data_IF_632329622946
#
_entry.id   IF_632329622946
#
_cell.length_a   1.000
_cell.length_b   1.000
_cell.length_c   1.000
_cell.angle_alpha   90.00
_cell.angle_beta   90.00
_cell.angle_gamma   90.00
#
_symmetry.space_group_name_H-M   'P 1'
#
loop_
_entity.id
_entity.type
_entity.pdbx_description
1 polymer ?
#
# COMPACT_ATOMS: atom_id res chain seq x y z
N UNK A 1 12.48 -6.38 22.20
CA UNK A 1 12.89 -6.56 20.39
C UNK A 1 13.67 -5.09 20.45
N UNK A 2 14.55 -4.89 19.53
CA UNK A 2 14.73 -3.76 18.61
C UNK A 2 14.41 -3.44 17.57
N UNK A 3 13.61 -4.28 16.67
CA UNK A 3 12.92 -3.59 15.40
C UNK A 3 11.84 -4.16 15.42
N UNK A 4 10.56 -3.21 15.32
CA UNK A 4 9.19 -3.55 14.58
C UNK A 4 8.64 -3.09 13.28
N UNK A 5 7.75 -4.48 12.83
CA UNK A 5 7.10 -3.87 11.48
C UNK A 5 6.13 -3.11 12.06
N UNK A 6 5.67 -2.44 11.51
CA UNK A 6 4.30 -1.07 11.32
C UNK A 6 3.57 -1.77 10.40
N UNK A 7 2.41 -2.51 10.15
CA UNK A 7 1.00 -3.41 9.39
C UNK A 7 0.73 -2.24 9.06
N UNK A 8 0.36 -1.72 7.82
CA UNK A 8 -0.38 -1.10 7.36
C UNK A 8 -1.98 -1.59 6.59
N UNK A 9 -2.79 -2.05 6.70
CA UNK A 9 -4.05 -2.82 6.08
C UNK A 9 -4.23 -1.76 4.85
N UNK A 10 -5.10 -3.39 3.84
CA UNK A 10 -5.84 -2.65 2.63
C UNK A 10 -7.10 -2.52 2.49
N UNK A 11 -8.06 -2.19 1.57
CA UNK A 11 -9.26 -1.33 2.00
C UNK A 11 -10.26 -2.69 2.46
N UNK A 12 -11.03 -2.11 3.60
CA UNK A 12 -11.71 -3.21 4.05
C UNK A 12 -11.17 -3.83 5.13
N UNK A 13 -10.04 -4.00 5.58
CA UNK A 13 -9.20 -4.87 5.96
C UNK A 13 -9.18 -4.15 7.43
N UNK A 14 -8.11 -4.44 8.68
CA UNK A 14 -7.83 -3.83 9.60
C UNK A 14 -6.87 -4.34 10.49
N UNK A 15 -6.17 -3.64 11.37
CA UNK A 15 -5.19 -3.69 12.28
C UNK A 15 -4.58 -5.31 12.27
N UNK A 16 -5.99 -5.94 12.65
CA UNK A 16 -5.60 -7.05 13.76
C UNK A 16 -4.96 -8.24 12.56
N UNK A 17 -5.26 -8.34 11.47
CA UNK A 17 -4.57 -8.68 10.28
C UNK A 17 -2.94 -8.68 10.54
N UNK A 18 -2.24 -7.62 10.92
CA UNK A 18 -1.31 -7.98 11.40
C UNK A 18 -0.48 -9.67 12.60
N UNK A 19 -1.74 -9.79 12.82
CA UNK A 19 -1.54 -11.24 14.05
C UNK A 19 -1.07 -12.26 13.24
N UNK A 20 -1.29 -12.63 12.00
CA UNK A 20 -0.65 -13.74 11.22
C UNK A 20 0.39 -13.52 10.57
N UNK A 21 0.90 -12.39 10.10
CA UNK A 21 2.54 -12.15 10.14
C UNK A 21 3.35 -12.29 11.08
N UNK A 22 3.08 -12.07 12.46
CA UNK A 22 3.55 -12.17 13.52
C UNK A 22 4.84 -13.88 13.47
N UNK A 23 4.22 -14.64 13.48
CA UNK A 23 4.78 -15.95 13.22
C UNK A 23 5.82 -16.30 11.90
N UNK A 24 5.53 -15.13 10.75
CA UNK A 24 6.39 -15.10 9.61
C UNK A 24 7.77 -13.93 9.73
N UNK A 25 7.95 -12.88 10.76
CA UNK A 25 8.64 -12.36 11.28
C UNK A 25 9.36 -12.60 12.41
N UNK A 26 10.35 -13.45 12.47
CA UNK A 26 11.29 -13.56 13.65
C UNK A 26 12.46 -12.71 13.88
N UNK A 27 12.52 -12.38 14.99
CA UNK A 27 13.05 -11.18 15.04
C UNK A 27 12.24 -9.67 15.39
N UNK A 28 10.99 -9.57 14.52
CA UNK A 28 10.49 -8.52 15.07
C UNK A 28 9.27 -8.20 15.91
N UNK A 29 9.32 -7.37 16.41
CA UNK A 29 7.77 -7.11 16.91
C UNK A 29 6.69 -6.95 15.71
N UNK A 30 5.27 -7.49 15.42
CA UNK A 30 4.63 -6.89 14.32
C UNK A 30 3.05 -5.97 15.15
N UNK A 31 3.18 -5.13 15.32
CA UNK A 31 1.96 -4.31 15.28
C UNK A 31 0.82 -3.89 14.02
N UNK A 32 -0.05 -3.72 14.43
CA UNK A 32 -1.21 -3.02 13.05
C UNK A 32 -1.28 -1.45 13.25
N UNK A 33 -1.37 -0.62 12.52
CA UNK A 33 -1.71 0.56 12.70
C UNK A 33 -3.20 0.74 11.93
N UNK A 34 -3.83 0.75 13.73
CA UNK A 34 -5.49 1.36 13.02
C UNK A 34 -5.44 2.61 12.92
N UNK A 35 -6.41 2.72 11.88
CA UNK A 35 -6.75 4.06 11.21
C UNK A 35 -8.06 3.70 10.52
N UNK A 36 -8.71 5.50 10.46
CA UNK A 36 -10.18 5.06 10.00
C UNK A 36 -9.88 6.68 8.65
N UNK A 37 -11.01 5.55 7.68
CA UNK A 37 -11.25 6.69 6.54
C UNK A 37 -10.47 5.80 5.44
N UNK A 38 -10.79 6.36 4.00
CA UNK A 38 -10.79 5.89 2.79
C UNK A 38 -9.59 6.75 1.97
N UNK A 39 -9.23 8.05 2.56
CA UNK A 39 -8.83 8.90 1.83
C UNK A 39 -7.44 9.18 2.26
N UNK A 40 -6.33 9.82 1.58
CA UNK A 40 -5.61 9.85 2.05
C UNK A 40 -4.88 11.05 3.40
N UNK A 41 -5.98 12.04 3.45
CA UNK A 41 -5.71 13.05 4.55
C UNK A 41 -7.00 12.78 5.53
N UNK A 42 -7.61 11.77 5.36
CA UNK A 42 -8.30 11.23 6.96
C UNK A 42 -7.25 10.61 7.27
N UNK A 43 -6.42 9.51 6.86
CA UNK A 43 -5.57 8.38 7.08
C UNK A 43 -4.25 9.14 7.36
N UNK A 44 -3.57 9.93 6.94
CA UNK A 44 -2.11 10.62 6.89
C UNK A 44 -1.75 10.55 8.55
N UNK A 45 -2.64 11.51 9.50
CA UNK A 45 -1.79 12.00 10.72
C UNK A 45 -2.10 10.30 12.04
N UNK A 46 -3.06 9.40 11.39
CA UNK A 46 -3.29 8.56 12.39
C UNK A 46 -2.00 7.51 11.83
N UNK A 47 -1.68 7.85 11.02
CA UNK A 47 -0.39 6.56 10.67
C UNK A 47 0.57 7.38 11.06
N UNK A 48 0.70 8.61 10.49
CA UNK A 48 2.08 9.63 11.22
C UNK A 48 2.59 9.18 12.99
N UNK A 49 0.97 9.28 13.91
CA UNK A 49 0.76 9.04 15.00
C UNK A 49 1.34 7.38 15.78
N UNK A 50 0.64 6.45 15.06
CA UNK A 50 0.91 5.17 14.98
C UNK A 50 2.70 4.97 14.68
N UNK A 51 3.18 5.07 13.92
CA UNK A 51 4.81 5.26 13.22
C UNK A 51 5.50 6.13 14.71
N UNK A 52 5.30 7.22 14.85
CA UNK A 52 6.03 7.71 16.22
C UNK A 52 5.96 7.22 17.38
N UNK A 53 4.58 6.77 17.77
CA UNK A 53 4.79 5.67 18.85
C UNK A 53 5.08 4.52 18.80
N UNK A 54 5.60 3.88 17.33
CA UNK A 54 6.48 2.82 17.45
C UNK A 54 7.97 3.14 17.36
N UNK A 55 8.16 4.04 17.05
CA UNK A 55 9.59 5.09 17.01
C UNK A 55 9.77 5.19 18.23
N UNK A 56 9.20 5.65 19.09
CA UNK A 56 9.73 5.42 20.85
C UNK A 56 10.16 4.55 21.60
N UNK A 57 9.22 3.43 21.08
CA UNK A 57 9.45 1.92 21.88
C UNK A 57 10.45 1.21 20.94
N UNK A 58 10.97 1.37 19.82
CA UNK A 58 11.71 0.17 18.64
C UNK A 58 13.08 1.60 18.27
N UNK A 59 14.22 0.55 18.14
CA UNK A 59 15.07 1.44 17.82
C UNK A 59 15.21 1.49 16.11
N UNK A 60 14.22 0.48 15.32
CA UNK A 60 13.98 0.66 14.26
C UNK A 60 12.68 0.03 13.91
N UNK A 61 11.94 1.07 12.58
CA UNK A 61 10.66 0.67 12.71
C UNK A 61 10.33 0.14 10.73
N UNK A 62 10.08 -0.89 10.66
CA UNK A 62 9.89 -1.42 9.14
C UNK A 62 8.32 -1.50 8.91
N UNK A 63 8.17 -0.99 7.27
CA UNK A 63 6.51 -1.22 7.03
C UNK A 63 6.17 -2.60 6.16
N UNK A 64 5.27 -3.23 6.81
CA UNK A 64 4.61 -4.14 5.68
C UNK A 64 3.10 -3.54 5.53
N UNK A 65 3.06 -3.51 3.96
CA UNK A 65 1.50 -2.94 3.85
C UNK A 65 0.66 -3.81 2.35
N UNK A 66 -0.40 -3.99 2.86
CA UNK A 66 -1.50 -4.20 2.09
C UNK A 66 -2.14 -3.59 0.73
N UNK A 67 -1.80 -3.34 -0.75
CA UNK A 67 -2.86 -2.53 -1.46
C UNK A 67 -2.71 -1.58 -1.34
N UNK A 68 -3.85 -1.08 -1.43
CA UNK A 68 -4.23 0.83 -0.43
C UNK A 68 -3.11 1.25 0.54
N UNK A 69 -2.93 0.66 1.21
CA UNK A 69 -2.05 0.81 2.25
C UNK A 69 -0.46 1.03 1.71
N UNK A 70 -0.24 0.81 1.02
CA UNK A 70 1.22 0.99 0.54
C UNK A 70 1.19 2.12 0.21
N UNK A 71 0.16 2.98 -0.82
CA UNK A 71 -0.13 4.20 -0.73
C UNK A 71 -0.33 4.99 0.24
N UNK A 72 -1.53 4.38 1.09
CA UNK A 72 -1.08 5.66 2.36
C UNK A 72 0.05 5.59 3.40
N UNK A 73 0.88 4.32 3.31
CA UNK A 73 2.23 4.54 4.04
C UNK A 73 3.37 5.33 3.27
N UNK A 74 3.25 5.43 1.75
CA UNK A 74 4.02 6.30 1.47
C UNK A 74 3.84 7.83 1.14
N UNK A 75 2.25 8.10 1.16
CA UNK A 75 2.03 9.46 1.52
C UNK A 75 2.24 9.62 2.76
N UNK A 76 1.53 9.44 3.93
CA UNK A 76 1.87 10.00 5.17
C UNK A 76 3.57 9.71 5.83
N UNK A 77 4.51 8.73 5.08
CA UNK A 77 5.86 8.89 5.37
C UNK A 77 7.08 9.57 4.82
N UNK A 78 6.21 10.49 4.04
CA UNK A 78 7.32 11.20 3.17
C UNK A 78 8.50 12.10 3.96
N UNK A 79 8.40 12.20 5.12
CA UNK A 79 9.29 12.80 5.71
C UNK A 79 9.97 12.27 6.98
N UNK A 80 9.60 10.72 7.07
CA UNK A 80 9.84 9.66 8.05
C UNK A 80 11.14 9.04 7.62
N UNK A 81 11.26 8.18 8.00
CA UNK A 81 12.70 7.01 7.57
C UNK A 81 12.29 5.70 8.12
N UNK A 82 11.17 4.94 7.76
CA UNK A 82 11.20 3.90 7.91
C UNK A 82 12.76 2.90 7.42
N UNK A 83 12.87 1.66 7.88
CA UNK A 83 13.90 0.82 8.01
C UNK A 83 14.29 0.09 7.10
N UNK A 84 13.00 -0.22 6.54
CA UNK A 84 12.46 -0.99 5.19
C UNK A 84 11.25 -1.04 4.75
N UNK A 85 10.73 -1.36 3.70
CA UNK A 85 9.20 -1.34 3.34
C UNK A 85 8.97 -2.74 2.81
N UNK A 86 7.85 -3.65 2.84
CA UNK A 86 7.85 -4.85 2.26
C UNK A 86 5.85 -4.62 1.84
N UNK A 87 5.90 -4.79 0.29
CA UNK A 87 4.54 -4.44 -0.17
C UNK A 87 4.02 -5.65 -0.85
N UNK A 88 2.72 -5.89 -0.37
CA UNK A 88 2.17 -6.83 -0.99
C UNK A 88 0.70 -6.60 -1.68
N UNK A 89 0.84 -6.72 -3.02
CA UNK A 89 -0.34 -6.00 -3.83
C UNK A 89 -0.28 -4.26 -4.33
N UNK A 90 0.97 -3.63 -4.39
CA UNK A 90 0.85 -2.39 -3.89
C UNK A 90 0.10 -1.73 -4.94
N UNK A 91 -1.17 -0.68 -4.47
CA UNK A 91 -0.50 0.62 -5.48
C UNK A 91 0.20 1.56 -5.20
N UNK A 92 0.69 1.35 -6.33
CA UNK A 92 2.31 2.31 -6.50
C UNK A 92 1.44 3.90 -7.30
N UNK A 93 0.88 3.97 -7.67
CA UNK A 93 0.04 4.96 -8.32
C UNK A 93 -0.87 5.17 -8.09
N UNK A 94 -1.45 6.13 -7.34
CA UNK A 94 -2.77 6.23 -7.26
C UNK A 94 -3.33 7.02 -8.28
N UNK A 95 -2.68 8.60 -8.56
CA UNK A 95 -2.78 8.84 -10.32
C UNK A 95 -3.62 8.05 -10.96
N UNK A 96 -2.49 7.44 -12.02
CA UNK A 96 -2.99 5.89 -13.10
C UNK A 96 -3.89 5.58 -12.49
N UNK A 97 -4.33 4.53 -11.14
CA UNK A 97 -5.30 4.10 -10.82
C UNK A 97 -6.46 4.96 -10.80
N UNK A 98 -6.88 6.23 -10.31
CA UNK A 98 -8.26 7.31 -10.89
C UNK A 98 -8.40 7.37 -12.03
N UNK A 99 -7.02 7.59 -13.10
CA UNK A 99 -7.16 7.57 -14.62
C UNK A 99 -8.17 6.18 -15.27
N UNK A 100 -7.31 5.08 -14.79
CA UNK A 100 -7.94 3.73 -15.24
C UNK A 100 -9.45 3.82 -14.47
N UNK A 101 -9.91 3.84 -12.95
CA UNK A 101 -11.67 4.32 -12.83
C UNK A 101 -12.29 4.54 -13.92
N UNK A 102 -11.57 6.25 -14.11
CA UNK A 102 -12.43 6.90 -15.05
C UNK A 102 -12.47 6.26 -16.20
N UNK A 103 -11.78 5.45 -17.00
CA UNK A 103 -11.92 5.11 -18.15
C UNK A 103 -12.82 3.72 -18.43
N UNK A 104 -12.67 3.09 -17.09
CA UNK A 104 -13.70 1.66 -17.02
C UNK A 104 -15.14 2.44 -17.10
N UNK A 105 -15.32 3.76 -16.46
CA UNK A 105 -16.19 4.50 -15.90
C UNK A 105 -17.17 4.91 -17.30
N UNK A 106 -16.48 5.89 -18.01
CA UNK A 106 -16.33 6.68 -19.17
C UNK A 106 -16.43 7.83 -18.65
N UNK A 107 -15.69 8.23 -17.97
CA UNK A 107 -16.00 9.40 -17.48
C UNK A 107 -14.90 10.28 -17.82
N UNK A 108 -15.01 11.28 -18.17
CA UNK A 108 -13.91 12.70 -18.63
C UNK A 108 -13.27 12.90 -17.38
N UNK A 109 -11.87 13.71 -17.52
CA UNK A 109 -11.81 14.69 -16.65
C UNK A 109 -12.68 16.06 -16.19
N UNK A 110 -13.01 16.59 -17.40
CA UNK A 110 -14.07 17.72 -17.32
C UNK A 110 -15.34 17.59 -17.25
N UNK A 111 -15.84 16.19 -16.86
CA UNK A 111 -17.29 15.77 -16.49
C UNK A 111 -16.57 15.63 -14.57
N UNK A 112 -15.51 15.04 -14.64
CA UNK A 112 -15.37 15.04 -12.81
C UNK A 112 -15.15 16.15 -11.82
N UNK A 113 -14.27 16.68 -12.92
CA UNK A 113 -14.03 18.35 -12.50
C UNK A 113 -15.66 19.01 -12.20
N UNK A 114 -16.61 18.86 -13.03
CA UNK A 114 -18.10 19.66 -13.13
C UNK A 114 -18.54 19.48 -12.18
N UNK A 115 -18.96 17.59 -11.69
CA UNK A 115 -19.55 17.23 -10.52
C UNK A 115 -19.15 17.15 -9.36
N UNK A 116 -17.60 16.99 -9.50
CA UNK A 116 -16.47 16.94 -8.15
C UNK A 116 -16.61 15.54 -7.85
N UNK A 117 -18.03 14.59 -7.41
CA UNK A 117 -17.67 13.25 -6.90
C UNK A 117 -19.00 12.56 -7.73
N UNK A 118 -18.43 11.35 -8.66
CA UNK A 118 -19.06 10.97 -9.85
C UNK A 118 -19.13 9.62 -9.24
N UNK A 119 -20.14 8.60 -8.48
CA UNK A 119 -20.45 7.34 -8.09
C UNK A 119 -19.92 6.68 -9.09
N UNK A 120 -19.44 5.08 -8.72
CA UNK A 120 -19.42 4.07 -9.44
C UNK A 120 -20.32 2.76 -8.71
N UNK A 121 -19.81 2.15 -9.96
CA UNK A 121 -20.39 1.02 -9.28
C UNK A 121 -20.00 -0.34 -8.67
N UNK A 122 -19.16 -0.10 -8.48
CA UNK A 122 -17.78 -0.71 -7.92
C UNK A 122 -16.66 -0.25 -6.88
N UNK A 123 -17.78 0.49 -6.33
CA UNK A 123 -16.84 0.97 -4.60
C UNK A 123 -16.94 2.91 -4.37
N UNK A 124 -15.80 3.14 -3.79
CA UNK A 124 -15.78 4.34 -3.73
C UNK A 124 -15.98 5.22 -4.81
N UNK A 125 -16.34 6.64 -4.66
CA UNK A 125 -17.12 7.75 -5.98
C UNK A 125 -15.34 8.07 -6.41
N UNK A 126 -15.72 8.17 -7.72
CA UNK A 126 -14.47 9.21 -8.20
C UNK A 126 -14.84 10.70 -7.97
N UNK A 127 -13.23 11.27 -7.97
CA UNK A 127 -13.78 11.89 -6.56
C UNK A 127 -12.84 13.21 -7.41
N UNK A 128 -12.81 14.72 -7.51
CA UNK A 128 -12.50 15.51 -8.39
C UNK A 128 -11.63 15.83 -7.20
N UNK A 129 -11.40 16.08 -6.01
CA UNK A 129 -10.75 16.44 -5.12
C UNK A 129 -9.52 15.61 -4.82
N UNK A 130 -9.75 13.89 -4.77
CA UNK A 130 -8.67 13.52 -4.64
C UNK A 130 -7.53 13.41 -5.88
N UNK A 131 -7.88 13.46 -7.26
CA UNK A 131 -7.18 13.55 -8.48
C UNK A 131 -6.56 14.73 -7.95
N UNK A 132 -7.19 15.60 -7.56
CA UNK A 132 -6.28 17.16 -7.41
C UNK A 132 -5.14 16.96 -6.64
N UNK A 133 -5.96 16.40 -5.23
CA UNK A 133 -4.63 16.11 -4.34
C UNK A 133 -3.30 15.35 -4.67
N UNK A 134 -3.70 13.97 -5.55
CA UNK A 134 -2.45 12.93 -6.24
C UNK A 134 -1.45 13.95 -6.48
N UNK A 135 -2.08 14.68 -7.90
CA UNK A 135 -1.44 15.59 -8.41
C UNK A 135 -0.53 16.20 -7.82
N UNK A 136 -0.60 17.11 -6.51
CA UNK A 136 -0.47 18.40 -5.94
C UNK A 136 0.48 17.38 -5.08
N UNK A 137 0.22 15.87 -4.46
CA UNK A 137 2.10 15.65 -4.14
C UNK A 137 1.84 14.16 -4.79
N UNK A 138 2.79 14.66 -5.71
CA UNK A 138 3.81 13.57 -6.44
C UNK A 138 4.47 12.48 -4.93
N UNK A 139 4.50 11.13 -5.58
CA UNK A 139 4.94 10.51 -4.26
C UNK A 139 6.68 10.74 -4.57
N UNK A 140 7.13 10.98 -3.40
CA UNK A 140 8.60 10.74 -2.96
C UNK A 140 8.86 9.95 -1.72
N UNK A 141 9.31 8.22 -2.41
CA UNK A 141 9.98 7.07 -2.07
C UNK A 141 10.83 6.35 -1.42
N UNK A 142 12.03 7.11 -0.97
CA UNK A 142 13.34 6.42 -1.16
C UNK A 142 13.75 5.15 -0.02
N UNK A 143 12.45 4.72 0.36
CA UNK A 143 12.72 3.41 1.59
C UNK A 143 13.17 1.97 0.52
N UNK A 144 14.15 1.47 1.14
CA UNK A 144 14.47 0.44 0.33
C UNK A 144 13.19 -0.65 0.62
N UNK A 145 12.71 -0.99 -0.48
CA UNK A 145 10.93 -1.92 -1.02
C UNK A 145 11.33 -3.34 -1.63
N UNK A 146 11.00 -3.78 -0.73
CA UNK A 146 10.39 -5.52 -1.47
C UNK A 146 9.32 -5.61 -1.61
N UNK A 147 8.82 -5.65 -2.89
CA UNK A 147 7.47 -6.25 -3.55
C UNK A 147 7.15 -7.58 -4.24
N UNK A 148 5.71 -7.54 -3.36
CA UNK A 148 5.05 -9.06 -3.72
C UNK A 148 3.96 -8.70 -4.97
N UNK A 149 4.00 -8.93 -6.45
CA UNK A 149 2.68 -8.60 -6.88
C UNK A 149 2.49 -10.37 -7.42
N UNK A 150 1.10 -10.05 -8.05
CA UNK A 150 0.14 -11.62 -8.55
C UNK A 150 0.38 -10.92 -10.31
N UNK A 151 1.05 -11.50 -10.96
CA UNK A 151 0.93 -11.50 -12.33
C UNK A 151 -0.59 -11.26 -13.20
N UNK A 152 -1.55 -11.59 -12.42
CA UNK A 152 -3.03 -11.58 -12.63
C UNK A 152 -3.68 -10.22 -12.02
N UNK A 153 -3.32 -9.54 -11.33
CA UNK A 153 -3.56 -8.23 -11.03
C UNK A 153 -4.18 -7.14 -11.64
N UNK A 154 -5.96 -7.78 -11.29
CA UNK A 154 -6.39 -6.60 -12.59
C UNK A 154 -6.86 -5.25 -11.95
N UNK A 155 -5.76 -4.75 -10.62
CA UNK A 155 -6.04 -3.33 -10.05
C UNK A 155 -4.98 -2.65 -10.53
N UNK A 156 -3.60 -2.56 -10.01
CA UNK A 156 -2.54 -2.27 -10.09
C UNK A 156 -1.59 -2.89 -11.71
N UNK A 157 -1.39 -2.45 -13.11
CA UNK A 157 -0.94 -3.00 -13.83
C UNK A 157 0.63 -3.13 -13.43
N UNK A 158 1.21 -4.44 -14.49
CA UNK A 158 2.76 -4.15 -14.33
C UNK A 158 3.36 -3.30 -15.23
N UNK A 159 2.98 -2.51 -15.91
CA UNK A 159 3.76 -1.45 -16.37
C UNK A 159 3.79 -0.59 -15.48
N UNK A 160 2.87 -0.08 -13.94
CA UNK A 160 3.28 1.02 -13.07
C UNK A 160 4.01 0.14 -11.89
N UNK A 161 4.28 -1.52 -11.81
CA UNK A 161 4.80 -2.04 -10.88
C UNK A 161 6.75 -1.75 -11.72
N UNK A 162 6.72 -2.09 -13.13
CA UNK A 162 7.93 -1.65 -13.67
C UNK A 162 8.27 -0.81 -13.24
N UNK A 163 7.70 0.40 -13.80
CA UNK A 163 7.85 2.08 -13.48
C UNK A 163 8.37 2.33 -12.24
N UNK A 164 7.79 1.95 -11.36
CA UNK A 164 7.90 2.17 -9.52
C UNK A 164 9.66 1.19 -9.38
N UNK A 165 9.37 0.11 -9.94
CA UNK A 165 11.24 -0.25 -9.32
C UNK A 165 12.26 0.01 -10.18
N UNK A 166 11.85 0.75 -11.99
CA UNK A 166 13.05 1.71 -12.11
C UNK A 166 13.52 2.60 -11.30
N UNK A 167 12.54 3.62 -10.62
CA UNK A 167 12.69 4.78 -10.36
C UNK A 167 12.93 4.81 -8.90
N UNK A 168 12.83 3.61 -8.04
CA UNK A 168 12.63 3.74 -6.82
C UNK A 168 13.65 2.52 -6.29
N UNK A 169 14.51 2.55 -5.00
CA UNK A 169 14.98 1.57 -4.25
C UNK A 169 14.21 0.05 -4.65
N UNK A 170 13.62 -0.46 -4.96
CA UNK A 170 12.53 -1.61 -4.86
C UNK A 170 13.16 -2.86 -5.74
N UNK A 171 12.92 -4.18 -5.05
CA UNK A 171 13.35 -5.54 -6.11
C UNK A 171 11.48 -6.11 -6.13
N UNK A 172 11.59 -6.73 -6.90
CA UNK A 172 10.08 -7.04 -7.25
C UNK A 172 10.18 -8.78 -7.15
N UNK A 173 9.05 -9.40 -6.31
CA UNK A 173 8.82 -10.98 -6.93
C UNK A 173 7.09 -11.24 -7.28
N UNK A 174 7.39 -11.82 -8.23
CA UNK A 174 5.68 -11.82 -9.15
C UNK A 174 5.75 -13.18 -8.89
N UNK A 175 4.57 -13.21 -8.19
CA UNK A 175 3.65 -14.95 -8.30
C UNK A 175 2.70 -15.00 -9.48
N UNK A 176 3.10 -16.22 -10.39
CA UNK A 176 2.81 -16.57 -11.29
C UNK A 176 1.01 -17.15 -10.84
N UNK A 177 0.10 -16.65 -11.76
CA UNK A 177 -1.17 -16.54 -11.34
C UNK A 177 -2.22 -16.24 -10.08
N UNK A 178 -1.05 -15.02 -9.47
CA UNK A 178 -1.58 -14.40 -8.28
C UNK A 178 -2.43 -13.39 -9.18
N UNK A 179 -3.54 -13.29 -8.05
CA UNK A 179 -4.61 -11.95 -8.01
C UNK A 179 -3.93 -10.69 -7.55
N UNK A 180 -4.50 -9.76 -7.19
CA UNK A 180 -4.47 -8.42 -6.42
C UNK A 180 -5.02 -9.46 -5.11
N UNK A 181 -6.09 -9.56 -4.52
CA UNK A 181 -6.51 -9.82 -3.74
C UNK A 181 -5.45 -11.58 -3.33
N UNK A 182 -4.59 -11.76 -2.43
CA UNK A 182 -4.12 -13.15 -1.85
C UNK A 182 -5.19 -13.94 -0.66
N UNK A 183 -5.77 -14.95 -1.38
CA UNK A 183 -6.94 -15.49 -0.41
C UNK A 183 -6.90 -16.88 -0.87
N UNK A 184 -6.01 -17.38 -1.81
CA UNK A 184 -6.14 -19.28 -2.37
C UNK A 184 -5.04 -19.99 -1.39
N UNK A 185 -5.04 -20.70 -1.09
CA UNK A 185 -4.10 -21.45 -0.12
C UNK A 185 -2.75 -21.20 -0.82
N UNK A 186 -3.00 -21.84 -2.05
CA UNK A 186 -1.47 -21.47 -3.04
C UNK A 186 -0.79 -19.74 -2.86
N UNK A 187 -1.39 -18.93 -2.94
CA UNK A 187 -1.25 -17.63 -2.66
C UNK A 187 -0.72 -17.45 -1.44
N UNK A 188 -1.69 -17.80 -0.35
CA UNK A 188 -1.06 -17.38 0.86
C UNK A 188 0.07 -17.95 1.39
N UNK A 189 0.22 -19.18 0.92
CA UNK A 189 1.58 -20.03 0.74
C UNK A 189 2.88 -19.52 0.19
N UNK A 190 2.33 -18.94 -0.96
CA UNK A 190 3.94 -18.54 -1.52
C UNK A 190 4.12 -16.77 -0.80
N UNK A 191 3.05 -16.09 -0.34
CA UNK A 191 2.95 -14.68 0.23
C UNK A 191 3.83 -14.69 1.77
N UNK A 192 3.57 -16.12 2.14
CA UNK A 192 3.89 -16.67 3.67
C UNK A 192 5.79 -17.00 3.32
N UNK A 193 6.04 -17.96 1.97
CA UNK A 193 7.25 -18.16 1.94
C UNK A 193 7.98 -16.51 1.57
N UNK A 194 7.49 -15.60 0.78
CA UNK A 194 8.38 -14.52 0.43
C UNK A 194 8.37 -13.77 1.54
N UNK A 195 7.89 -13.53 2.18
CA UNK A 195 7.80 -13.07 3.52
C UNK A 195 8.82 -13.51 4.32
N UNK A 196 9.15 -13.79 4.81
CA UNK A 196 10.23 -15.38 5.75
C UNK A 196 11.67 -14.97 4.47
N UNK A 197 12.05 -15.02 3.08
CA UNK A 197 12.91 -14.53 2.55
C UNK A 197 13.71 -13.41 2.48
N UNK A 198 12.54 -12.02 2.68
CA UNK A 198 13.19 -11.38 2.55
C UNK A 198 13.50 -10.30 3.94
N UNK A 199 13.26 -11.18 4.96
CA UNK A 199 13.04 -10.74 6.32
C UNK A 199 14.33 -11.19 6.97
N UNK A 200 14.86 -12.61 6.10
CA UNK A 200 15.93 -12.83 6.80
C UNK A 200 17.39 -12.32 6.01
#
# INVERSE_FOLDING_TARGET
>A
MDQVILYIHGQGGTPREAERFRPLCPGYDVIGAGYQGSLPWQVRGQLLDAYCEARRQYRRVSVLANSIGCYFAMDAFRACAPARAYFISPVLDMEQLILDRMRWAGVSEADLQAKGEIPTEWGDPLSWRYLCYVRERPLQWDVSTEILYGDQDGLTGRQTVDAFVRSHPARLTVMAGGEHWFHTAEQLAFLDGWLRNVLD
#
